data_IF_122200700942
#
_entry.id   IF_122200700942
#
_cell.length_a   1.000
_cell.length_b   1.000
_cell.length_c   1.000
_cell.angle_alpha   90.00
_cell.angle_beta   90.00
_cell.angle_gamma   90.00
#
_symmetry.space_group_name_H-M   'P 1'
#
loop_
_entity.id
_entity.type
_entity.pdbx_description
1 polymer ?
#
# COMPACT_ATOMS: atom_id res chain seq x y z
N UNK A 1 26.31 30.68 -5.56
CA UNK A 1 25.75 29.17 -5.41
C UNK A 1 25.58 29.17 -4.08
N UNK A 2 24.07 29.26 -3.98
CA UNK A 2 23.96 28.54 -3.07
C UNK A 2 23.61 26.80 -2.70
N UNK A 3 24.09 26.30 -1.49
CA UNK A 3 23.47 24.94 -1.41
C UNK A 3 22.34 24.43 -1.20
N UNK A 4 22.03 23.83 -2.39
CA UNK A 4 21.04 22.47 -2.38
C UNK A 4 20.56 22.34 -1.15
N UNK A 5 19.59 22.84 0.04
CA UNK A 5 19.44 21.96 1.01
C UNK A 5 18.77 20.38 0.51
N UNK A 6 19.45 19.75 0.83
CA UNK A 6 18.66 18.11 0.95
C UNK A 6 17.53 18.23 1.55
N UNK A 7 16.58 18.42 1.42
CA UNK A 7 15.44 17.75 2.54
C UNK A 7 16.03 16.48 2.76
N UNK A 8 16.28 16.49 4.01
CA UNK A 8 16.38 15.16 4.76
C UNK A 8 15.02 14.86 5.38
N UNK A 9 14.27 13.87 4.76
CA UNK A 9 12.94 13.01 4.72
C UNK A 9 13.40 12.13 6.16
N UNK A 10 13.50 12.97 7.20
CA UNK A 10 13.42 12.08 8.69
C UNK A 10 12.43 11.13 8.69
N UNK A 11 12.66 9.79 7.86
CA UNK A 11 12.39 8.74 8.01
C UNK A 11 12.68 8.85 9.94
N UNK A 12 11.97 8.54 10.81
CA UNK A 12 12.16 8.38 11.79
C UNK A 12 11.51 7.25 12.27
N UNK A 13 12.62 6.52 12.44
CA UNK A 13 12.81 4.80 12.77
C UNK A 13 11.62 4.17 12.26
N UNK A 14 11.69 3.03 11.79
CA UNK A 14 11.20 2.17 11.42
C UNK A 14 11.20 1.18 12.60
N UNK A 15 10.36 1.32 13.50
CA UNK A 15 11.05 -0.13 14.40
C UNK A 15 10.39 -1.06 13.95
N UNK A 16 11.09 -2.32 13.88
CA UNK A 16 10.68 -3.61 13.32
C UNK A 16 10.94 -4.56 14.74
N UNK A 17 9.34 -4.55 15.04
CA UNK A 17 8.95 -5.59 16.23
C UNK A 17 9.10 -7.04 15.84
N UNK A 18 9.43 -8.01 16.35
CA UNK A 18 9.31 -9.47 16.32
C UNK A 18 8.00 -9.93 17.69
N UNK A 19 7.27 -10.10 16.84
CA UNK A 19 5.75 -10.16 17.59
C UNK A 19 4.94 -11.83 17.40
N UNK A 20 5.04 -12.38 18.25
CA UNK A 20 3.96 -13.77 18.01
C UNK A 20 2.43 -13.26 17.81
N UNK A 21 1.80 -12.85 17.27
CA UNK A 21 0.24 -12.61 17.17
C UNK A 21 -0.59 -14.16 17.45
N UNK A 22 -0.32 -15.20 17.69
CA UNK A 22 -0.72 -16.58 18.32
C UNK A 22 -1.84 -16.96 17.35
N UNK A 23 -1.92 -16.28 15.82
CA UNK A 23 -2.43 -16.81 15.12
C UNK A 23 -1.38 -17.16 13.61
N UNK A 24 -1.73 -18.33 12.67
CA UNK A 24 -0.91 -18.30 11.58
C UNK A 24 -1.73 -18.72 10.54
N UNK A 25 -1.75 -18.62 9.16
CA UNK A 25 -2.70 -19.16 8.20
C UNK A 25 -3.06 -18.43 7.48
N UNK A 26 -4.35 -18.59 7.72
CA UNK A 26 -5.31 -17.09 7.02
C UNK A 26 -5.94 -16.19 7.59
N UNK A 27 -6.21 -15.23 7.52
CA UNK A 27 -5.85 -13.92 8.08
C UNK A 27 -7.19 -13.24 7.01
N UNK A 28 -8.32 -12.61 7.98
CA UNK A 28 -9.10 -11.48 7.48
C UNK A 28 -8.96 -10.36 7.73
N UNK A 29 -9.54 -9.18 6.91
CA UNK A 29 -8.97 -7.71 7.09
C UNK A 29 -8.95 -7.20 8.73
N UNK A 30 -10.54 -8.47 9.86
CA UNK A 30 -10.76 -8.18 11.00
C UNK A 30 -9.83 -8.60 11.63
N UNK A 31 -9.26 -9.44 11.30
CA UNK A 31 -7.78 -10.32 12.15
C UNK A 31 -6.54 -9.22 12.49
N UNK A 32 -6.65 -8.78 10.97
CA UNK A 32 -5.47 -7.54 11.19
C UNK A 32 -5.50 -6.35 11.66
N UNK A 33 -6.70 -6.23 11.70
CA UNK A 33 -7.33 -4.87 12.77
C UNK A 33 -7.14 -5.47 14.08
N UNK A 34 -7.70 -6.36 14.57
CA UNK A 34 -7.67 -6.56 15.61
C UNK A 34 -6.21 -6.32 16.06
N UNK A 35 -4.87 -6.99 15.45
CA UNK A 35 -3.60 -7.38 15.64
C UNK A 35 -3.16 -6.28 15.92
N UNK A 36 -3.38 -5.13 14.81
CA UNK A 36 -2.72 -3.78 14.23
C UNK A 36 -3.20 -3.27 15.82
N UNK A 37 -4.64 -3.27 16.13
CA UNK A 37 -5.18 -2.25 17.64
C UNK A 37 -4.14 -2.64 18.70
N UNK A 38 -4.14 -4.43 19.10
CA UNK A 38 -3.48 -4.86 20.40
C UNK A 38 -1.89 -4.14 20.15
N UNK A 39 -1.33 -4.17 19.19
CA UNK A 39 0.46 -3.69 18.62
C UNK A 39 0.46 -2.16 18.53
N UNK A 40 -0.71 -1.38 18.56
CA UNK A 40 -0.53 -0.21 18.17
C UNK A 40 0.18 0.81 19.27
N UNK A 41 1.41 1.33 18.57
CA UNK A 41 1.71 2.53 19.56
C UNK A 41 1.00 3.77 20.31
N UNK A 42 0.89 3.70 21.51
CA UNK A 42 0.35 4.74 22.42
C UNK A 42 0.80 5.92 22.28
N UNK A 43 1.89 6.13 21.30
CA UNK A 43 2.33 7.48 21.21
C UNK A 43 1.04 8.45 20.15
N UNK A 44 1.05 9.81 21.39
CA UNK A 44 -0.51 10.61 20.82
C UNK A 44 0.49 11.10 19.56
N UNK A 45 -0.96 10.97 18.75
CA UNK A 45 -0.59 11.82 17.04
C UNK A 45 -0.66 13.09 17.43
N UNK A 46 0.65 13.58 17.40
CA UNK A 46 0.62 15.09 17.63
C UNK A 46 1.25 16.05 16.71
N UNK A 47 0.37 17.10 16.47
CA UNK A 47 1.31 18.23 15.39
C UNK A 47 1.28 17.53 14.01
N UNK A 48 2.33 16.86 12.96
CA UNK A 48 2.69 16.74 11.93
C UNK A 48 3.47 15.61 11.90
N UNK A 49 2.97 14.72 12.77
CA UNK A 49 3.83 13.19 12.72
C UNK A 49 2.73 12.49 12.26
N UNK A 50 2.60 11.90 11.36
CA UNK A 50 1.71 10.63 11.03
C UNK A 50 2.20 8.91 11.78
N UNK A 51 1.48 7.94 11.76
CA UNK A 51 2.13 6.60 12.74
C UNK A 51 1.20 5.82 11.13
N UNK A 52 2.21 4.83 10.48
CA UNK A 52 1.38 4.25 9.37
C UNK A 52 2.18 2.88 10.32
N UNK A 53 1.22 1.67 10.40
CA UNK A 53 1.89 0.57 10.89
C UNK A 53 1.73 -0.75 9.60
N UNK A 54 2.82 -1.15 9.37
CA UNK A 54 2.83 -2.66 8.42
C UNK A 54 2.85 -3.57 9.09
N UNK A 55 2.25 -4.89 9.26
CA UNK A 55 2.13 -5.96 9.88
C UNK A 55 2.69 -7.21 8.46
N UNK A 56 3.14 -8.12 9.23
CA UNK A 56 3.90 -9.24 7.95
C UNK A 56 3.50 -10.49 8.68
N UNK A 57 2.31 -10.39 8.92
CA UNK A 57 1.97 -12.10 9.48
C UNK A 57 2.23 -13.23 8.60
N UNK A 58 2.51 -14.36 9.42
CA UNK A 58 2.64 -15.67 9.05
C UNK A 58 1.35 -16.35 8.00
N UNK A 59 1.31 -17.13 7.22
CA UNK A 59 0.34 -16.95 6.27
C UNK A 59 0.06 -16.36 5.55
N UNK A 60 -0.87 -16.50 4.60
CA UNK A 60 -1.75 -15.56 3.89
C UNK A 60 -3.35 -15.11 4.39
N UNK A 61 -3.44 -14.37 3.32
CA UNK A 61 -5.16 -13.81 3.17
C UNK A 61 -6.26 -14.97 2.75
N UNK A 62 -7.46 -14.53 3.62
CA UNK A 62 -8.39 -15.84 3.72
C UNK A 62 -9.01 -15.67 2.28
N UNK A 63 -8.86 -14.85 0.99
CA UNK A 63 -8.44 -15.28 -0.13
C UNK A 63 -7.17 -15.01 -1.00
N UNK A 64 -6.31 -16.02 -1.19
CA UNK A 64 -4.94 -16.72 -1.40
C UNK A 64 -4.64 -15.73 -2.53
N UNK A 65 -5.59 -15.17 -3.30
CA UNK A 65 -4.92 -14.36 -4.49
C UNK A 65 -4.43 -13.18 -4.23
N UNK A 66 -4.51 -12.58 -2.77
CA UNK A 66 -4.47 -11.21 -2.36
C UNK A 66 -2.69 -11.45 -1.60
N UNK A 67 -1.77 -10.33 -1.86
CA UNK A 67 -0.14 -10.47 -1.70
C UNK A 67 -0.11 -9.30 -0.71
N UNK A 68 -0.98 -8.33 -0.68
CA UNK A 68 -0.88 -7.04 0.53
C UNK A 68 -2.79 -6.66 0.85
N UNK A 69 -3.00 -5.96 2.09
CA UNK A 69 -4.19 -5.10 2.18
C UNK A 69 -4.18 -4.08 2.56
N UNK A 70 -4.80 -2.75 2.50
CA UNK A 70 -4.59 -2.08 3.61
C UNK A 70 -5.82 -2.31 4.09
N UNK A 71 -5.65 -2.46 5.46
CA UNK A 71 -7.23 -2.68 6.24
C UNK A 71 -7.79 -1.08 6.68
N UNK A 72 -7.44 -0.26 6.65
CA UNK A 72 -7.40 1.13 7.32
C UNK A 72 -6.64 2.17 6.63
N UNK A 73 -6.86 3.47 7.50
CA UNK A 73 -5.84 4.61 6.90
C UNK A 73 -4.93 4.93 7.30
N UNK A 74 -4.14 3.90 8.72
CA UNK A 74 -3.30 3.60 8.78
C UNK A 74 -2.69 2.72 8.86
N UNK A 75 -3.47 1.33 8.25
CA UNK A 75 -2.70 -0.46 9.14
C UNK A 75 -2.85 -0.82 7.34
N UNK A 76 -1.57 -1.26 7.25
CA UNK A 76 -1.26 -2.44 5.93
C UNK A 76 -0.84 -3.64 7.07
N UNK A 77 -1.03 -4.50 5.60
CA UNK A 77 -0.31 -6.24 5.56
C UNK A 77 -0.10 -6.62 4.62
N UNK A 78 0.95 -7.31 4.93
CA UNK A 78 1.81 -8.02 3.83
C UNK A 78 1.97 -9.10 3.52
N UNK A 79 1.57 -9.99 3.17
CA UNK A 79 1.58 -11.93 3.36
C UNK A 79 2.88 -12.33 2.33
N UNK A 80 4.32 -12.73 3.05
CA UNK A 80 5.03 -12.66 2.55
C UNK A 80 5.10 -14.21 1.83
N UNK A 81 4.83 -14.92 2.56
CA UNK A 81 4.35 -16.25 2.46
C UNK A 81 3.62 -16.35 1.17
N UNK A 82 2.77 -15.69 0.44
CA UNK A 82 2.24 -15.72 -0.79
C UNK A 82 3.00 -14.79 -1.71
N UNK A 83 3.66 -13.95 -1.44
CA UNK A 83 5.13 -13.43 -1.95
C UNK A 83 5.96 -14.68 -2.82
N UNK A 84 6.41 -14.96 -1.65
CA UNK A 84 7.40 -16.17 -2.29
C UNK A 84 6.81 -17.05 -3.11
N UNK A 85 5.88 -17.59 -2.67
CA UNK A 85 4.92 -18.28 -3.64
C UNK A 85 4.26 -18.15 -5.09
N UNK A 86 3.90 -16.23 -5.25
CA UNK A 86 4.15 -15.62 -6.12
C UNK A 86 5.32 -15.69 -7.06
N UNK A 87 6.82 -15.81 -6.52
CA UNK A 87 7.88 -15.67 -7.24
C UNK A 87 7.86 -16.52 -8.21
N UNK A 88 8.46 -15.87 -9.60
CA UNK A 88 8.47 -17.60 -10.51
C UNK A 88 9.76 -17.67 -10.84
N UNK A 89 9.94 -18.86 -11.79
CA UNK A 89 11.41 -19.19 -11.85
C UNK A 89 11.80 -18.04 -12.57
N UNK A 90 13.71 -18.55 -12.31
CA UNK A 90 14.47 -17.24 -12.32
C UNK A 90 14.75 -16.86 -13.07
N UNK A 91 14.39 -16.63 -14.50
CA UNK A 91 14.49 -16.16 -15.75
C UNK A 91 13.12 -15.34 -16.37
N UNK A 92 12.13 -15.49 -16.07
CA UNK A 92 10.77 -14.89 -16.49
C UNK A 92 9.83 -13.89 -15.61
N UNK A 93 10.21 -13.97 -14.27
CA UNK A 93 8.66 -13.41 -13.39
C UNK A 93 9.87 -12.44 -12.15
N UNK A 94 9.18 -11.83 -12.07
CA UNK A 94 9.91 -10.48 -10.73
C UNK A 94 10.33 -11.15 -9.36
N UNK A 95 11.33 -11.01 -8.89
CA UNK A 95 12.06 -11.63 -7.79
C UNK A 95 10.86 -11.36 -6.05
N UNK A 96 10.77 -11.86 -5.40
CA UNK A 96 9.83 -11.61 -4.08
C UNK A 96 10.31 -10.44 -3.57
N UNK A 97 11.44 -9.98 -3.58
CA UNK A 97 11.72 -8.37 -3.32
C UNK A 97 11.46 -7.82 -3.89
N UNK A 98 11.24 -7.70 -5.46
CA UNK A 98 10.56 -6.61 -6.21
C UNK A 98 9.00 -6.93 -6.19
N UNK A 99 8.15 -7.99 -5.55
CA UNK A 99 7.06 -8.27 -5.39
C UNK A 99 6.54 -7.17 -4.23
N UNK A 100 7.53 -7.75 -3.41
CA UNK A 100 7.10 -6.97 -1.81
C UNK A 100 7.36 -5.50 -2.12
N UNK A 101 8.22 -4.79 -2.55
CA UNK A 101 8.25 -3.33 -2.25
C UNK A 101 7.14 -2.88 -3.48
N UNK A 102 6.66 -3.53 -4.69
CA UNK A 102 5.87 -3.26 -5.44
C UNK A 102 4.55 -2.96 -4.67
N UNK A 103 4.21 -3.91 -4.12
CA UNK A 103 2.94 -4.36 -3.11
C UNK A 103 3.05 -3.49 -1.75
N UNK A 104 4.05 -2.93 -1.01
CA UNK A 104 4.12 -2.23 -0.17
C UNK A 104 3.53 -0.68 -0.83
N UNK A 105 4.26 -0.04 -1.79
CA UNK A 105 3.96 1.03 -2.32
C UNK A 105 2.74 0.77 -2.70
N UNK A 106 2.26 0.28 -3.05
CA UNK A 106 0.91 -0.08 -3.44
C UNK A 106 -0.30 0.10 -2.13
N UNK A 107 0.18 -0.43 -1.19
CA UNK A 107 -0.77 -0.44 -0.25
C UNK A 107 -0.56 0.83 0.59
N UNK A 108 0.63 0.78 0.51
CA UNK A 108 0.79 2.79 0.99
C UNK A 108 0.07 3.96 0.03
N UNK A 109 -0.03 3.66 -0.85
CA UNK A 109 -1.24 4.45 -1.91
C UNK A 109 -2.09 4.70 -1.40
N UNK A 110 -3.28 3.19 -1.04
CA UNK A 110 -4.39 3.51 -0.49
C UNK A 110 -4.33 4.11 1.20
N UNK A 111 -3.11 3.84 2.06
CA UNK A 111 -3.12 4.52 3.22
C UNK A 111 -3.05 6.64 2.49
N UNK A 112 -2.42 6.87 1.12
CA UNK A 112 -2.33 8.50 1.10
C UNK A 112 -4.28 8.73 0.29
N UNK A 113 -4.80 7.58 0.31
CA UNK A 113 -6.21 7.72 0.16
C UNK A 113 -6.43 7.89 -2.00
N UNK A 114 -5.58 7.68 -2.28
CA UNK A 114 -5.11 7.51 -3.69
C UNK A 114 -6.12 6.70 -4.24
N UNK A 115 -6.43 7.37 -5.49
CA UNK A 115 -7.63 6.42 -6.76
C UNK A 115 -8.85 6.93 -6.24
N UNK A 116 -9.79 8.12 -5.66
CA UNK A 116 -10.68 8.40 -5.14
C UNK A 116 -11.18 7.68 -3.97
N UNK A 117 -9.72 7.10 -3.05
CA UNK A 117 -10.61 6.67 -2.03
C UNK A 117 -11.26 7.54 -0.34
N UNK A 118 -10.26 8.59 -0.44
CA UNK A 118 -10.80 9.78 -0.08
C UNK A 118 -11.02 11.42 -0.58
N UNK A 119 -11.22 11.62 -1.91
CA UNK A 119 -11.60 12.54 -2.56
C UNK A 119 -12.15 12.22 -3.60
N UNK A 120 -12.28 12.91 -5.02
CA UNK A 120 -12.36 12.22 -6.10
C UNK A 120 -11.66 13.39 -6.97
N UNK A 121 -10.89 12.29 -7.61
CA UNK A 121 -10.23 13.20 -9.15
C UNK A 121 -10.78 13.79 -10.09
N UNK A 122 -10.16 15.10 -10.55
CA UNK A 122 -10.48 15.52 -11.50
C UNK A 122 -10.24 14.71 -13.07
N UNK A 123 -9.49 13.76 -13.18
CA UNK A 123 -9.26 13.14 -14.44
C UNK A 123 -9.92 11.74 -14.10
N UNK A 124 -10.08 11.07 -14.77
CA UNK A 124 -10.95 9.76 -14.56
C UNK A 124 -9.99 8.71 -14.71
N UNK A 125 -9.44 8.42 -13.91
CA UNK A 125 -8.35 7.71 -13.85
C UNK A 125 -8.36 6.13 -12.70
N UNK A 126 -9.78 6.12 -12.54
CA UNK A 126 -10.06 4.78 -11.69
C UNK A 126 -10.57 3.72 -12.15
N UNK A 127 -10.41 2.71 -12.09
CA UNK A 127 -10.44 1.07 -12.86
C UNK A 127 -12.20 0.80 -12.63
N UNK A 128 -13.11 0.86 -13.30
CA UNK A 128 -14.52 1.03 -12.82
C UNK A 128 -14.57 -0.66 -12.49
N UNK A 129 -13.71 -1.73 -12.45
CA UNK A 129 -13.99 -3.30 -11.93
C UNK A 129 -13.49 -3.22 -10.92
N UNK A 130 -12.31 -2.57 -10.65
CA UNK A 130 -11.72 -2.81 -9.26
C UNK A 130 -11.37 -0.81 -8.71
N UNK A 131 -12.52 -0.80 -8.28
CA UNK A 131 -12.74 0.47 -7.48
C UNK A 131 -11.25 1.29 -6.24
N UNK A 132 -11.23 2.18 -6.15
CA UNK A 132 -9.61 2.32 -5.69
C UNK A 132 -8.30 1.79 -6.28
N UNK A 133 -8.54 1.60 -7.69
CA UNK A 133 -6.94 1.47 -8.14
C UNK A 133 -7.13 1.80 -9.41
N UNK A 134 -6.35 1.81 -9.96
CA UNK A 134 -5.69 3.03 -11.26
C UNK A 134 -6.44 2.22 -12.65
N UNK A 135 -6.49 2.93 -13.53
CA UNK A 135 -7.17 2.36 -14.69
C UNK A 135 -5.38 2.29 -15.79
N UNK A 136 -4.52 2.78 -15.29
CA UNK A 136 -3.17 2.66 -15.71
C UNK A 136 -2.66 1.33 -15.51
N UNK A 137 -1.96 0.24 -16.22
CA UNK A 137 -1.50 -0.78 -16.25
C UNK A 137 0.31 -0.82 -15.58
N UNK A 138 0.69 0.89 -15.98
CA UNK A 138 1.95 0.97 -15.62
C UNK A 138 1.87 1.66 -14.09
N UNK A 139 0.80 2.37 -13.49
CA UNK A 139 0.73 3.08 -11.90
C UNK A 139 0.80 1.65 -10.95
N UNK A 140 1.66 2.03 -9.81
CA UNK A 140 1.56 0.91 -8.87
C UNK A 140 0.54 0.50 -7.99
N UNK A 141 -0.43 1.75 -8.49
CA UNK A 141 -1.79 1.76 -7.76
C UNK A 141 -3.47 0.85 -9.02
N UNK A 142 -2.56 -0.19 -9.88
CA UNK A 142 -3.01 -0.58 -10.61
C UNK A 142 -3.25 -2.01 -9.72
N UNK A 143 -4.69 -2.61 -10.00
CA UNK A 143 -5.10 -3.58 -9.20
C UNK A 143 -4.68 -4.97 -9.20
N UNK A 144 -3.79 -5.31 -10.10
CA UNK A 144 -3.04 -6.49 -10.17
C UNK A 144 -1.97 -6.61 -9.56
N UNK A 145 -1.45 -5.34 -8.96
CA UNK A 145 0.22 -5.56 -8.18
C UNK A 145 -0.37 -6.15 -6.94
N UNK A 146 -1.74 -5.57 -6.17
CA UNK A 146 -1.89 -6.69 -4.96
C UNK A 146 -1.99 -8.17 -5.18
N UNK A 147 -2.22 -8.51 -6.37
CA UNK A 147 -2.78 -9.81 -6.97
C UNK A 147 -1.62 -10.96 -7.36
N UNK A 148 -2.01 -12.03 -6.09
CA UNK A 148 -0.80 -13.64 -6.53
C UNK A 148 -1.08 -14.40 -7.73
N UNK A 149 -1.96 -13.35 -8.83
CA UNK A 149 -1.64 -13.27 -10.79
C UNK A 149 -1.49 -12.62 -11.12
N UNK A 150 0.17 -12.54 -11.11
CA UNK A 150 0.65 -11.63 -11.69
C UNK A 150 0.31 -11.41 -13.35
N UNK A 151 0.05 -12.54 -14.21
CA UNK A 151 -0.34 -12.77 -15.55
C UNK A 151 -1.43 -11.39 -16.28
N UNK A 152 -1.94 -10.75 -15.10
CA UNK A 152 -2.46 -9.33 -15.54
C UNK A 152 -1.52 -8.56 -15.86
N UNK A 153 -0.24 -8.18 -15.08
CA UNK A 153 0.95 -7.56 -15.67
C UNK A 153 1.45 -7.63 -16.96
N UNK A 154 1.11 -7.32 -17.64
CA UNK A 154 1.65 -7.10 -19.29
C UNK A 154 3.00 -7.38 -19.78
N UNK A 155 3.64 -6.26 -18.87
CA UNK A 155 4.82 -5.14 -19.55
C UNK A 155 5.84 -6.51 -18.87
N UNK A 156 5.81 -7.19 -17.78
CA UNK A 156 7.10 -7.61 -17.05
C UNK A 156 8.00 -7.53 -16.33
N UNK A 157 7.74 -6.04 -16.16
CA UNK A 157 7.68 -5.47 -14.67
C UNK A 157 7.13 -4.89 -14.25
N UNK A 158 7.26 -5.21 -12.82
CA UNK A 158 6.05 -4.47 -11.62
C UNK A 158 6.00 -3.50 -11.67
N UNK A 159 4.92 -2.39 -11.75
CA UNK A 159 4.71 -1.33 -11.56
C UNK A 159 5.09 -0.91 -10.33
N UNK A 160 6.59 -0.09 -9.50
CA UNK A 160 7.32 0.69 -8.23
C UNK A 160 6.83 1.83 -7.98
N UNK A 161 6.36 2.84 -9.11
CA UNK A 161 5.82 4.26 -8.58
C UNK A 161 4.83 4.64 -9.06
N UNK A 162 4.17 6.08 -8.42
CA UNK A 162 3.06 6.29 -8.84
C UNK A 162 2.94 6.74 -10.12
N UNK A 163 2.14 6.68 -10.74
CA UNK A 163 2.33 8.20 -12.04
C UNK A 163 1.87 9.12 -12.18
N UNK A 164 1.45 9.54 -13.21
CA UNK A 164 1.85 11.52 -13.07
C UNK A 164 -0.07 11.75 -12.86
N UNK A 165 -0.76 10.41 -12.56
CA UNK A 165 -2.47 11.22 -12.66
C UNK A 165 -2.35 11.13 -10.92
N UNK A 166 -1.96 9.86 -10.24
CA UNK A 166 -1.97 9.96 -9.12
C UNK A 166 -0.46 10.72 -8.17
N UNK A 167 0.59 11.39 -8.77
CA UNK A 167 1.33 12.07 -7.89
C UNK A 167 0.65 13.64 -8.47
N UNK A 168 -0.15 13.87 -9.43
CA UNK A 168 -1.08 15.70 -9.89
C UNK A 168 -2.45 15.08 -8.71
N UNK A 169 -3.23 14.25 -8.39
CA UNK A 169 -3.82 13.93 -7.09
C UNK A 169 -3.56 14.23 -5.85
N UNK A 170 -2.11 13.85 -5.44
CA UNK A 170 -1.44 14.48 -4.41
C UNK A 170 -0.99 15.77 -4.07
N UNK A 171 -0.63 16.08 -5.31
CA UNK A 171 -0.40 17.98 -5.31
C UNK A 171 -1.67 18.58 -4.99
N UNK A 172 -3.03 18.07 -5.80
CA UNK A 172 -4.01 19.16 -5.87
C UNK A 172 -4.58 18.68 -4.62
N UNK A 173 -4.49 17.68 -3.70
CA UNK A 173 -4.58 17.54 -2.32
C UNK A 173 -3.66 18.31 -1.05
N UNK A 174 -2.55 18.59 -1.30
CA UNK A 174 -1.52 19.37 -0.88
C UNK A 174 -1.76 20.89 -1.07
N UNK A 175 -2.06 21.22 -2.09
CA UNK A 175 -2.56 22.55 -2.60
C UNK A 175 -3.76 22.40 -2.26
N UNK A 176 -4.92 22.08 -1.63
CA UNK A 176 -6.40 22.36 -1.49
C UNK A 176 -7.02 22.40 -2.72
N UNK A 177 -6.79 21.77 -4.13
CA UNK A 177 -7.02 22.45 -5.43
C UNK A 177 -8.26 21.43 -5.47
N UNK A 178 -8.18 19.71 -4.86
CA UNK A 178 -9.17 18.72 -4.71
C UNK A 178 -9.49 18.81 -3.09
N UNK A 179 -10.48 19.05 -2.86
CA UNK A 179 -11.12 18.53 -1.73
C UNK A 179 -11.38 17.38 -1.46
N UNK A 180 -10.90 16.85 0.02
CA UNK A 180 -10.33 15.88 0.62
C UNK A 180 -11.79 15.44 1.35
N UNK A 181 -12.38 13.90 2.15
CA UNK A 181 -13.27 14.11 2.57
C UNK A 181 -13.04 14.16 4.02
N UNK A 182 -13.66 14.33 5.05
CA UNK A 182 -12.83 14.89 6.85
C UNK A 182 -13.04 13.59 7.07
N UNK A 183 -13.47 12.27 6.92
CA UNK A 183 -13.24 10.89 6.97
C UNK A 183 -11.65 10.02 6.69
N UNK A 184 -11.44 9.63 7.69
CA UNK A 184 -10.33 8.69 7.17
C UNK A 184 -11.68 7.07 6.56
N UNK A 185 -10.47 6.53 5.56
CA UNK A 185 -11.46 5.81 4.99
C UNK A 185 -11.66 4.38 5.38
N UNK A 186 -12.15 3.68 5.65
CA UNK A 186 -12.59 2.87 6.28
C UNK A 186 -13.38 1.42 5.00
N UNK A 187 -12.39 0.11 4.56
CA UNK A 187 -12.97 -0.18 4.03
C UNK A 187 -14.52 -1.04 4.00
#
# INVERSE_FOLDING_TARGET
>A
LRPRRQRQMCIRDSSLTETDFGQSGSWTADDVREKAWEHKSNDPQTGSTLYWQALFPAGGYSNNDVLGVAVDASTVAIFKDAIEEAEGPFFSRPSAEEIENSVLVHEYGHLLGLVNLVYKSPVDHEDEDHPGHSNNEDSVMYWAVESADLSNIITGELPDEFDNDDLNDLAGMLSGEISVRDQLWLP
#
